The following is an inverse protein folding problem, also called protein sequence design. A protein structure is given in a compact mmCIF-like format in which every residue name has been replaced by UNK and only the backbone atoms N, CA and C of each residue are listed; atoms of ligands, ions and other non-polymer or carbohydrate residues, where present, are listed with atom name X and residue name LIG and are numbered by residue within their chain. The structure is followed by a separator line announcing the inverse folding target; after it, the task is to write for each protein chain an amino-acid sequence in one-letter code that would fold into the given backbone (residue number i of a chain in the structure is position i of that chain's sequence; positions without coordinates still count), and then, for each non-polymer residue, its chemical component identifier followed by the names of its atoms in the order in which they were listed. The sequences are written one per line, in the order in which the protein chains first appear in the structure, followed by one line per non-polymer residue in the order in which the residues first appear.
data_IF_819813895025
#
_entry.id   IF_819813895025
#
_cell.length_a   1.000
_cell.length_b   1.000
_cell.length_c   1.000
_cell.angle_alpha   90.00
_cell.angle_beta   90.00
_cell.angle_gamma   90.00
#
_symmetry.space_group_name_H-M   'P 1'
#
loop_
_entity.id
_entity.type
_entity.pdbx_description
1 polymer ?
#
# COMPACT_ATOMS: atom_id res chain seq x y z
N UNK A 1 -5.96 9.72 -0.90
CA UNK A 1 -4.08 8.90 -0.96
C UNK A 1 -4.55 8.14 -1.10
N UNK A 2 -3.75 7.59 -1.59
CA UNK A 2 -3.54 5.91 -2.07
C UNK A 2 -2.03 5.48 -1.87
N UNK A 3 -1.97 4.26 -2.00
CA UNK A 3 -0.64 3.50 -1.70
C UNK A 3 -1.07 2.43 -2.58
N UNK A 4 0.30 1.94 -3.50
CA UNK A 4 0.38 0.43 -3.80
C UNK A 4 1.96 -0.03 -3.62
N UNK A 5 2.00 -1.26 -3.33
CA UNK A 5 2.84 -2.19 -3.37
C UNK A 5 3.43 -3.24 -4.12
N UNK A 6 4.82 -3.67 -4.00
CA UNK A 6 5.34 -5.16 -4.65
C UNK A 6 6.14 -5.45 -3.78
N UNK A 7 5.55 -6.42 -3.23
CA UNK A 7 6.81 -7.81 -2.89
C UNK A 7 8.15 -8.07 -4.01
N UNK A 8 9.19 -8.32 -3.40
CA UNK A 8 10.57 -8.43 -4.38
C UNK A 8 11.09 -9.07 -3.35
N UNK A 9 11.20 -10.98 -3.34
CA UNK A 9 11.68 -12.01 -2.68
C UNK A 9 12.61 -11.33 -2.63
N UNK A 10 13.49 -12.50 -1.73
CA UNK A 10 15.04 -12.53 -1.57
C UNK A 10 15.56 -12.89 -2.49
N UNK A 11 16.74 -12.31 -2.85
CA UNK A 11 17.88 -12.76 -3.80
C UNK A 11 19.20 -12.51 -3.37
N UNK A 12 19.62 -14.04 -3.09
CA UNK A 12 21.21 -14.24 -2.26
C UNK A 12 22.27 -13.21 -2.96
N UNK A 13 22.57 -12.46 -1.92
CA UNK A 13 23.26 -12.34 -0.50
C UNK A 13 21.85 -11.34 0.19
N UNK A 14 20.80 -10.70 -0.82
CA UNK A 14 20.10 -9.77 0.27
C UNK A 14 18.77 -10.12 0.37
N UNK A 15 18.21 -9.44 1.65
CA UNK A 15 16.88 -9.61 2.62
C UNK A 15 15.99 -9.71 1.49
N UNK A 16 14.45 -9.96 1.86
CA UNK A 16 13.66 -9.60 1.14
C UNK A 16 12.88 -8.45 1.45
N UNK A 17 12.62 -7.44 0.15
CA UNK A 17 11.53 -6.43 0.41
C UNK A 17 10.40 -5.88 -0.18
N UNK A 18 9.69 -4.80 0.67
CA UNK A 18 8.41 -4.61 -0.51
C UNK A 18 9.10 -3.03 -0.84
N UNK A 19 8.35 -2.97 -2.41
CA UNK A 19 8.66 -1.40 -2.78
C UNK A 19 7.20 -1.16 -1.96
N UNK A 20 7.00 0.61 -2.03
CA UNK A 20 5.80 0.94 -1.55
C UNK A 20 6.00 2.00 -2.58
N UNK A 21 4.62 2.68 -3.31
CA UNK A 21 4.43 3.63 -4.07
C UNK A 21 3.11 4.11 -3.10
N UNK A 22 3.44 5.56 -2.80
CA UNK A 22 2.52 6.88 -2.29
C UNK A 22 2.06 7.63 -3.29
N UNK A 23 1.10 8.37 -3.16
CA UNK A 23 0.44 8.88 -4.05
C UNK A 23 -0.62 9.42 -3.16
N UNK A 24 -0.49 11.31 -2.75
CA UNK A 24 -0.78 11.70 -1.96
C UNK A 24 -1.35 13.72 -1.91
N UNK A 25 -1.51 14.13 -1.25
CA UNK A 25 -1.86 15.77 -1.52
C UNK A 25 -0.59 16.67 -0.91
N UNK A 26 0.08 17.37 -1.64
CA UNK A 26 1.02 17.98 -1.21
C UNK A 26 0.71 19.18 -0.37
N UNK A 27 -0.57 19.54 -0.16
CA UNK A 27 -0.81 20.77 0.60
C UNK A 27 -0.43 19.92 2.41
N UNK A 28 -0.29 18.76 2.29
CA UNK A 28 0.28 18.28 3.85
C UNK A 28 1.86 18.05 3.81
N UNK A 29 2.26 18.77 4.81
CA UNK A 29 4.03 18.59 4.94
C UNK A 29 4.27 17.43 4.70
N UNK A 30 3.72 16.19 4.89
CA UNK A 30 4.10 14.52 4.54
C UNK A 30 2.65 14.27 4.50
N UNK A 31 3.09 12.84 3.87
CA UNK A 31 2.53 11.52 3.97
C UNK A 31 2.91 10.32 4.44
N UNK A 32 2.26 9.42 4.78
CA UNK A 32 2.63 8.20 5.37
C UNK A 32 2.54 6.88 5.08
N UNK A 33 3.04 6.13 4.99
CA UNK A 33 2.57 4.38 5.12
C UNK A 33 2.93 3.75 6.00
N UNK A 34 2.02 3.13 6.98
CA UNK A 34 2.73 2.59 8.63
C UNK A 34 2.11 1.18 8.22
N UNK A 35 2.70 0.32 8.90
CA UNK A 35 2.73 -1.09 9.25
C UNK A 35 2.80 -1.64 10.27
N UNK A 36 1.59 -2.75 11.00
CA UNK A 36 1.08 -2.59 12.13
C UNK A 36 0.42 -4.38 12.48
N UNK A 37 0.69 -5.21 13.26
CA UNK A 37 -0.12 -5.95 13.25
C UNK A 37 -1.59 -5.78 14.18
N UNK A 38 -1.79 -4.53 14.93
CA UNK A 38 -2.82 -4.33 15.38
C UNK A 38 -2.67 -2.92 15.41
N UNK A 39 -3.98 -1.78 15.01
CA UNK A 39 -3.60 -0.71 15.01
C UNK A 39 -4.12 -0.06 16.49
N UNK A 40 -4.55 -0.76 17.08
CA UNK A 40 -4.94 -0.63 18.40
C UNK A 40 -4.26 -1.33 19.88
N UNK A 41 -3.22 -1.38 19.70
CA UNK A 41 -2.03 -1.89 20.82
C UNK A 41 -0.79 -1.96 20.31
N UNK A 42 0.27 -1.83 20.95
CA UNK A 42 2.00 -1.70 20.84
C UNK A 42 2.39 -0.35 19.89
N UNK A 43 3.04 -0.46 19.36
CA UNK A 43 3.76 0.45 17.84
C UNK A 43 3.26 0.22 16.67
N UNK A 44 3.31 1.52 15.85
CA UNK A 44 3.02 1.06 14.40
C UNK A 44 4.50 1.89 13.94
N UNK A 45 4.83 1.23 12.65
CA UNK A 45 6.22 1.95 11.84
C UNK A 45 5.39 2.68 11.08
N UNK A 46 6.23 3.64 10.80
CA UNK A 46 5.68 4.33 9.45
C UNK A 46 6.96 4.72 8.99
N UNK A 47 6.87 5.41 7.68
CA UNK A 47 7.48 5.80 6.71
C UNK A 47 6.89 6.77 6.30
N UNK A 48 7.05 8.56 6.38
CA UNK A 48 7.05 9.90 5.87
C UNK A 48 7.64 10.15 4.90
N UNK A 49 6.95 10.23 3.91
CA UNK A 49 7.95 11.29 2.40
C UNK A 49 6.77 12.58 2.67
N UNK A 50 8.32 13.51 3.19
CA UNK A 50 8.27 15.04 3.46
C UNK A 50 8.36 15.84 2.45
N UNK A 51 7.98 16.66 2.77
CA UNK A 51 7.43 18.08 0.83
C UNK A 51 8.56 19.14 2.25
N UNK A 52 9.30 20.09 1.41
CA UNK A 52 9.43 21.29 2.38
C UNK A 52 8.54 22.14 1.29
N UNK A 53 7.83 22.88 2.20
CA UNK A 53 7.47 24.51 1.46
C UNK A 53 8.56 25.38 1.34
N UNK A 54 9.77 25.31 0.36
CA UNK A 54 10.39 26.57 0.18
C UNK A 54 9.24 27.89 -0.14
N UNK A 55 9.10 28.78 1.02
CA UNK A 55 8.86 30.35 0.43
C UNK A 55 9.67 31.04 -0.31
N UNK A 56 8.95 31.68 -1.10
CA UNK A 56 9.86 32.21 -2.50
C UNK A 56 9.74 31.57 -3.35
N UNK A 57 8.87 31.61 -4.40
CA UNK A 57 9.00 31.27 -5.81
C UNK A 57 9.82 30.19 -6.43
N UNK A 58 10.18 28.94 -5.72
CA UNK A 58 9.93 27.85 -6.12
C UNK A 58 9.30 26.40 -5.79
N UNK A 59 8.53 25.67 -6.59
CA UNK A 59 7.62 24.93 -6.21
C UNK A 59 7.75 23.97 -4.53
N UNK A 60 7.27 23.58 -4.24
CA UNK A 60 6.88 22.14 -3.31
C UNK A 60 7.67 21.16 -3.67
N UNK A 61 8.42 20.55 -3.11
CA UNK A 61 9.49 19.27 -3.72
C UNK A 61 9.61 18.37 -2.31
N UNK A 62 9.92 17.12 -3.19
CA UNK A 62 10.18 15.96 -1.34
C UNK A 62 11.72 16.22 -1.25
N UNK A 63 11.60 16.58 0.21
CA UNK A 63 13.45 16.62 0.74
C UNK A 63 13.85 15.21 1.38
N UNK A 64 13.04 14.52 2.01
CA UNK A 64 13.70 13.48 2.69
C UNK A 64 12.75 12.33 2.63
N UNK A 65 12.99 10.84 3.42
CA UNK A 65 12.07 10.03 3.97
C UNK A 65 12.57 9.86 5.18
N UNK A 66 11.63 9.69 6.22
CA UNK A 66 12.00 9.81 7.75
C UNK A 66 10.75 8.58 8.14
N UNK A 67 11.76 8.10 9.39
CA UNK A 67 10.85 6.86 9.58
C UNK A 67 10.57 7.26 11.30
N UNK A 68 9.22 6.62 11.62
CA UNK A 68 8.91 7.17 12.70
C UNK A 68 8.08 6.15 13.35
N UNK A 69 8.12 6.09 14.52
CA UNK A 69 7.06 5.16 15.33
C UNK A 69 5.88 5.70 16.16
N UNK A 70 4.69 5.47 16.00
CA UNK A 70 3.64 6.10 16.62
C UNK A 70 3.19 5.03 17.72
N UNK A 71 3.24 5.31 19.21
CA UNK A 71 2.60 4.52 19.91
C UNK A 71 1.21 4.26 19.44
N UNK A 72 0.41 3.09 19.76
CA UNK A 72 -1.04 3.14 19.38
C UNK A 72 -1.83 3.12 20.66
N UNK A 73 -1.19 3.49 21.96
CA UNK A 73 -1.55 3.65 23.11
C UNK A 73 -2.16 4.67 23.25
N UNK A 74 -1.15 5.62 23.59
CA UNK A 74 -1.13 7.05 23.67
C UNK A 74 -1.12 7.96 22.92
N UNK A 75 -1.31 7.74 21.33
CA UNK A 75 -0.83 8.18 19.88
C UNK A 75 0.18 8.85 20.03
N UNK A 76 1.21 9.28 20.45
CA UNK A 76 2.47 9.63 20.35
C UNK A 76 3.25 9.00 19.35
N UNK A 77 3.83 10.10 18.43
CA UNK A 77 4.48 9.72 17.38
C UNK A 77 5.65 10.44 17.51
N UNK A 78 7.10 9.60 17.67
CA UNK A 78 8.32 9.79 17.06
C UNK A 78 8.96 9.65 16.10
N UNK A 79 9.81 11.10 15.42
CA UNK A 79 11.21 10.41 14.18
C UNK A 79 12.06 9.36 14.85
N UNK A 80 12.37 8.10 14.49
CA UNK A 80 13.80 7.76 14.51
C UNK A 80 14.79 7.86 13.50
N UNK A 81 15.61 8.83 13.74
CA UNK A 81 16.28 9.47 12.66
C UNK A 81 17.63 8.31 12.21
N UNK A 82 17.66 7.31 13.04
CA UNK A 82 19.03 6.32 13.07
C UNK A 82 18.62 5.84 12.07
N UNK A 83 16.82 5.13 11.16
CA UNK A 83 16.42 4.44 10.46
C UNK A 83 16.16 5.41 9.02
N UNK A 84 17.16 5.40 7.99
CA UNK A 84 17.26 5.73 6.52
C UNK A 84 16.71 5.60 5.85
N UNK A 85 15.98 5.84 5.08
CA UNK A 85 15.13 4.97 3.64
C UNK A 85 15.95 6.11 2.56
N UNK A 86 16.13 4.97 1.35
CA UNK A 86 16.51 4.90 0.12
C UNK A 86 15.41 5.47 -0.76
N UNK A 87 15.02 6.60 -0.99
CA UNK A 87 14.36 7.10 -2.15
C UNK A 87 14.76 6.16 -3.07
N UNK A 88 13.60 5.74 -4.19
CA UNK A 88 14.00 5.52 -5.62
C UNK A 88 13.19 6.49 -6.80
N UNK A 89 12.37 7.13 -6.54
CA UNK A 89 11.33 7.81 -6.79
C UNK A 89 10.62 8.79 -6.04
N UNK A 90 10.84 10.69 -6.12
CA UNK A 90 9.77 11.32 -5.57
C UNK A 90 9.71 12.54 -6.61
N UNK A 91 8.37 12.97 -6.76
CA UNK A 91 7.87 13.87 -7.39
C UNK A 91 6.89 14.72 -6.54
N UNK A 92 6.35 16.11 -6.63
CA UNK A 92 5.31 16.88 -6.36
C UNK A 92 5.08 17.93 -7.70
N UNK A 93 4.18 17.30 -8.52
CA UNK A 93 3.58 17.67 -9.18
C UNK A 93 1.95 18.58 -9.09
N UNK A 94 1.99 20.16 -8.60
CA UNK A 94 0.79 20.61 -8.22
C UNK A 94 0.51 20.41 -7.05
N UNK A 95 -0.39 20.10 -6.50
CA UNK A 95 -1.11 19.84 -5.46
C UNK A 95 -0.79 18.30 -5.11
N UNK A 96 0.35 17.97 -5.66
CA UNK A 96 -0.04 15.88 -5.95
C UNK A 96 1.66 15.39 -5.72
N UNK A 97 1.64 14.95 -4.35
CA UNK A 97 2.86 14.30 -3.75
C UNK A 97 3.03 12.98 -4.31
N UNK A 98 3.84 12.32 -4.94
CA UNK A 98 4.32 11.02 -5.17
C UNK A 98 5.76 10.64 -5.05
N UNK A 99 5.73 9.34 -4.00
CA UNK A 99 7.10 8.66 -3.10
C UNK A 99 6.77 7.27 -3.97
N UNK A 100 8.06 6.97 -3.69
CA UNK A 100 8.66 5.55 -3.87
C UNK A 100 10.01 5.08 -3.11
N UNK A 101 9.97 4.01 -2.37
CA UNK A 101 11.08 3.87 -1.63
C UNK A 101 10.58 2.00 -0.90
N UNK A 102 12.20 1.69 -0.73
CA UNK A 102 11.92 0.50 -0.50
C UNK A 102 11.85 -0.13 1.03
N UNK A 103 11.74 -0.84 2.06
CA UNK A 103 11.41 -1.21 2.87
C UNK A 103 11.81 -2.63 3.17
N UNK A 104 13.09 -3.07 3.62
CA UNK A 104 13.98 -4.16 3.95
C UNK A 104 13.75 -4.69 5.32
N UNK A 105 13.86 -6.20 5.31
CA UNK A 105 13.86 -6.70 6.84
C UNK A 105 12.55 -6.16 7.52
N UNK A 106 11.32 -7.03 6.97
CA UNK A 106 9.97 -6.36 7.74
C UNK A 106 10.02 -7.86 8.56
N UNK A 107 10.17 -8.72 8.39
CA UNK A 107 10.22 -10.25 8.78
C UNK A 107 11.19 -10.21 10.33
N UNK A 108 12.33 -9.83 10.06
CA UNK A 108 13.39 -9.50 11.38
C UNK A 108 13.43 -8.58 12.13
N UNK A 109 11.94 -7.46 12.56
CA UNK A 109 11.90 -6.90 13.58
C UNK A 109 11.46 -7.66 14.71
N UNK A 110 12.41 -7.33 16.24
CA UNK A 110 12.43 -7.83 17.26
C UNK A 110 11.16 -7.83 18.16
N UNK A 111 9.65 -7.47 17.78
CA UNK A 111 8.49 -6.81 18.13
C UNK A 111 7.70 -8.46 17.25
N UNK A 112 7.95 -8.84 16.57
CA UNK A 112 7.29 -9.54 15.62
C UNK A 112 7.50 -11.24 16.00
N UNK A 113 6.28 -12.04 16.67
CA UNK A 113 5.93 -13.16 17.26
C UNK A 113 5.99 -14.74 15.50
N UNK A 114 6.20 -13.77 14.75
CA UNK A 114 5.94 -14.68 13.04
C UNK A 114 6.73 -14.18 12.45
N UNK A 115 7.43 -14.99 11.64
CA UNK A 115 7.93 -14.51 10.43
C UNK A 115 6.58 -14.25 9.33
N UNK A 116 5.40 -13.97 9.79
CA UNK A 116 4.42 -13.42 8.80
C UNK A 116 4.65 -12.21 8.01
N UNK A 117 4.51 -11.82 6.82
CA UNK A 117 4.15 -10.58 6.70
C UNK A 117 2.86 -10.07 6.23
N UNK A 118 1.61 -10.27 7.27
CA UNK A 118 0.37 -10.09 7.50
C UNK A 118 0.97 -8.85 8.43
N UNK A 119 0.14 -7.57 7.53
CA UNK A 119 0.50 -6.62 8.15
C UNK A 119 -1.32 -5.38 7.86
N UNK A 120 -1.65 -4.77 8.86
CA UNK A 120 -2.43 -3.78 8.62
C UNK A 120 -1.52 -2.57 7.91
N UNK A 121 -2.59 -1.98 6.59
CA UNK A 121 -1.46 -1.05 6.62
C UNK A 121 -2.61 0.20 6.31
N UNK A 122 -1.42 1.17 6.81
CA UNK A 122 -2.34 2.45 7.33
C UNK A 122 -1.50 3.86 6.86
N UNK A 123 -2.40 4.55 6.08
CA UNK A 123 -1.80 5.45 5.46
C UNK A 123 -2.36 7.27 6.41
N UNK A 124 -1.15 7.96 6.51
CA UNK A 124 -1.78 9.13 7.07
C UNK A 124 -1.04 10.16 6.60
N UNK A 125 -1.31 11.09 6.57
CA UNK A 125 -0.69 12.80 6.77
C UNK A 125 -0.51 13.70 7.78
N UNK A 126 0.20 14.60 7.40
CA UNK A 126 0.31 16.04 8.84
C UNK A 126 1.16 17.01 8.07
N UNK A 127 0.42 18.17 9.00
CA UNK A 127 0.77 19.19 8.11
C UNK A 127 2.03 20.48 8.67
N UNK A 128 2.80 19.30 9.58
CA UNK A 128 3.89 20.02 10.25
C UNK A 128 5.29 19.05 10.44
N UNK A 129 5.88 19.73 10.44
CA UNK A 129 7.10 19.13 10.71
C UNK A 129 7.95 18.17 11.94
N UNK A 130 7.20 18.39 12.62
CA UNK A 130 7.31 17.42 14.38
C UNK A 130 6.00 16.89 14.59
N UNK A 131 5.14 16.24 13.66
CA UNK A 131 4.30 15.22 13.78
C UNK A 131 3.48 15.31 14.60
N UNK A 132 3.32 16.61 14.87
CA UNK A 132 2.06 16.76 16.55
C UNK A 132 0.85 16.76 15.54
N UNK A 133 0.60 17.35 14.12
CA UNK A 133 -0.41 17.27 13.69
C UNK A 133 -0.89 15.85 12.58
N UNK A 134 -0.43 14.96 12.97
CA UNK A 134 -0.18 13.39 12.70
C UNK A 134 -1.71 12.84 12.44
N UNK A 135 -2.29 12.63 11.65
CA UNK A 135 -3.84 11.81 11.12
C UNK A 135 -4.27 10.89 10.46
N UNK A 136 -4.24 10.29 10.31
CA UNK A 136 -4.56 8.73 9.56
C UNK A 136 -5.85 8.88 9.21
N UNK A 137 -5.41 8.47 7.97
CA UNK A 137 -6.44 8.61 6.73
C UNK A 137 -7.17 7.38 6.38
N UNK A 138 -6.53 6.38 6.37
CA UNK A 138 -6.59 4.77 5.93
C UNK A 138 -6.02 3.62 6.65
N UNK A 139 -7.31 2.52 7.02
CA UNK A 139 -6.26 2.23 7.82
C UNK A 139 -7.26 0.76 7.66
N UNK A 140 -6.15 -0.53 6.93
CA UNK A 140 -7.28 -2.08 6.06
C UNK A 140 -7.00 -3.24 7.07
N UNK A 141 -7.62 -3.87 6.90
CA UNK A 141 -7.83 -5.16 7.25
C UNK A 141 -5.87 -6.10 7.31
N UNK A 142 -5.84 -6.76 7.46
CA UNK A 142 -4.63 -7.63 7.90
C UNK A 142 -4.59 -7.98 6.03
N UNK A 143 -3.42 -7.36 5.70
CA UNK A 143 -3.15 -7.68 4.45
C UNK A 143 -1.74 -8.85 4.21
N UNK A 144 -1.51 -9.21 3.82
CA UNK A 144 -0.32 -10.92 3.10
C UNK A 144 0.48 -9.77 2.40
N UNK A 145 1.43 -8.96 2.96
CA UNK A 145 2.43 -8.40 2.00
C UNK A 145 3.51 -9.38 0.92
N UNK A 146 3.27 -10.74 1.45
CA UNK A 146 4.41 -11.48 0.67
C UNK A 146 3.45 -12.19 -1.18
N UNK A 147 1.98 -11.90 -0.20
CA UNK A 147 0.91 -12.70 -1.44
C UNK A 147 -0.43 -11.64 -1.57
N UNK A 148 0.99 -10.48 -2.54
CA UNK A 148 -0.69 -9.44 -3.12
C UNK A 148 -1.72 -9.78 -3.78
N UNK A 149 -2.13 -11.37 -4.39
CA UNK A 149 -3.30 -11.93 -4.65
C UNK A 149 -4.08 -12.23 -3.76
N UNK A 150 -3.59 -12.97 -2.73
CA UNK A 150 -4.51 -13.01 -1.83
C UNK A 150 -5.56 -12.17 -1.11
N UNK A 151 -5.38 -10.92 -1.19
CA UNK A 151 -5.35 -9.59 -0.20
C UNK A 151 -6.56 -9.52 -1.42
N UNK A 152 -6.93 -9.76 -2.65
CA UNK A 152 -8.16 -9.37 -3.32
C UNK A 152 -9.08 -9.89 -3.00
N UNK A 153 -10.34 -9.32 -2.95
CA UNK A 153 -11.24 -10.09 -2.41
C UNK A 153 -11.86 -10.81 -3.63
N UNK A 154 -12.37 -12.66 -3.62
CA UNK A 154 -12.85 -13.03 -4.40
C UNK A 154 -14.30 -13.35 -4.71
N UNK A 155 -14.97 -12.38 -5.06
CA UNK A 155 -16.31 -12.67 -5.46
C UNK A 155 -16.23 -13.81 -6.08
N UNK A 156 -17.31 -14.88 -5.37
CA UNK A 156 -17.63 -16.06 -5.51
C UNK A 156 -18.75 -16.51 -6.39
N UNK A 157 -18.07 -16.37 -7.79
CA UNK A 157 -18.73 -16.91 -8.85
C UNK A 157 -20.42 -16.95 -8.70
N UNK A 158 -21.31 -16.51 -9.33
CA UNK A 158 -23.22 -16.11 -9.24
C UNK A 158 -23.06 -18.08 -9.21
N UNK A 159 -23.77 -18.68 -8.23
CA UNK A 159 -24.00 -20.36 -8.28
C UNK A 159 -25.50 -20.02 -9.18
N UNK A 160 -25.61 -20.29 -10.78
CA UNK A 160 -26.62 -20.62 -11.22
C UNK A 160 -27.59 -21.21 -10.39
N UNK A 161 -28.50 -20.91 -9.71
CA UNK A 161 -29.85 -21.85 -9.40
C UNK A 161 -30.08 -23.25 -10.86
N UNK A 162 -29.90 -24.08 -10.76
CA UNK A 162 -30.43 -24.93 -11.98
C UNK A 162 -32.21 -25.13 -11.58
N UNK A 163 -33.22 -24.01 -12.14
CA UNK A 163 -34.31 -24.60 -12.19
C UNK A 163 -34.68 -25.33 -12.97
N UNK A 164 -34.98 -26.20 -12.21
CA UNK A 164 -35.20 -27.76 -12.68
C UNK A 164 -36.75 -27.62 -13.29
N UNK A 165 -37.33 -26.70 -14.32
CA UNK A 165 -38.42 -26.97 -15.13
C UNK A 165 -37.93 -28.05 -16.52
N UNK A 166 -38.50 -29.37 -16.02
CA UNK A 166 -39.04 -30.43 -17.31
C UNK A 166 -40.22 -29.76 -17.85
N UNK A 167 -39.34 -29.86 -19.24
CA UNK A 167 -40.55 -29.99 -20.16
C UNK A 167 -39.73 -29.80 -21.71
N UNK A 168 -40.06 -30.60 -22.57
CA UNK A 168 -39.10 -31.00 -23.92
C UNK A 168 -39.42 -29.43 -25.09
N UNK A 169 -38.65 -29.30 -25.82
CA UNK A 169 -38.16 -29.73 -27.35
C UNK A 169 -37.04 -29.45 -27.73
N UNK A 170 -36.02 -30.19 -28.72
CA UNK A 170 -35.27 -29.57 -29.33
C UNK A 170 -35.34 -29.58 -31.02
N UNK A 171 -35.01 -28.27 -31.25
CA UNK A 171 -34.31 -27.78 -32.53
C UNK A 171 -33.36 -26.75 -32.76
N UNK A 172 -32.10 -26.86 -33.48
CA UNK A 172 -31.69 -26.73 -34.53
C UNK A 172 -31.04 -24.95 -34.53
N UNK A 173 -28.97 -24.87 -34.65
CA UNK A 173 -28.84 -24.21 -35.34
C UNK A 173 -28.44 -22.73 -35.38
N UNK A 174 -27.39 -21.81 -35.38
CA UNK A 174 -26.55 -21.19 -35.89
C UNK A 174 -25.46 -20.52 -35.46
N UNK A 175 -24.18 -20.25 -35.79
CA UNK A 175 -22.68 -20.38 -36.20
C UNK A 175 -22.93 -18.96 -35.24
N UNK A 176 -21.33 -19.29 -34.25
CA UNK A 176 -20.90 -17.73 -34.25
C UNK A 176 -19.37 -17.69 -33.16
N UNK A 177 -18.24 -17.92 -33.80
CA UNK A 177 -17.16 -17.79 -33.20
C UNK A 177 -16.85 -16.73 -32.57
N UNK A 178 -16.29 -16.67 -31.09
CA UNK A 178 -15.42 -15.18 -30.70
C UNK A 178 -14.67 -15.74 -29.72
N UNK A 179 -13.44 -15.74 -29.03
CA UNK A 179 -12.87 -15.36 -28.36
C UNK A 179 -11.74 -16.60 -27.63
N UNK A 180 -10.47 -16.38 -27.60
CA UNK A 180 -9.51 -14.66 -27.50
C UNK A 180 -8.67 -15.72 -27.47
N UNK A 181 -7.37 -14.63 -28.28
CA UNK A 181 -6.00 -14.99 -28.32
C UNK A 181 -5.18 -14.87 -26.97
N UNK A 182 -4.95 -15.85 -26.33
CA UNK A 182 -3.99 -15.71 -24.75
C UNK A 182 -2.86 -14.77 -25.08
N UNK A 183 -2.58 -13.80 -25.19
CA UNK A 183 -1.14 -13.21 -24.78
C UNK A 183 -0.59 -13.45 -23.22
N UNK A 184 0.63 -13.73 -22.94
CA UNK A 184 1.16 -14.14 -21.91
C UNK A 184 1.86 -12.45 -21.91
N UNK A 185 1.31 -11.97 -20.85
CA UNK A 185 2.06 -11.07 -20.33
C UNK A 185 2.53 -10.82 -18.72
N UNK A 186 3.53 -11.05 -18.73
CA UNK A 186 4.70 -11.08 -17.62
C UNK A 186 4.37 -10.25 -16.44
N UNK A 187 3.16 -10.34 -15.47
CA UNK A 187 2.81 -9.10 -14.42
C UNK A 187 3.12 -8.97 -13.51
N UNK A 188 4.18 -7.93 -13.30
CA UNK A 188 4.49 -7.37 -12.17
C UNK A 188 3.20 -7.10 -11.35
N UNK A 189 2.59 -7.37 -10.34
CA UNK A 189 1.68 -7.35 -10.15
C UNK A 189 1.75 -6.25 -8.61
N UNK A 190 0.52 -5.27 -9.17
CA UNK A 190 0.50 -4.03 -7.96
C UNK A 190 -0.79 -3.94 -7.85
N UNK A 191 -0.88 -4.30 -6.39
CA UNK A 191 -2.16 -3.69 -5.52
C UNK A 191 -1.96 -2.38 -5.05
N UNK A 192 -3.69 -1.73 -5.72
CA UNK A 192 -3.70 -0.57 -5.64
C UNK A 192 -5.05 -0.70 -4.47
N UNK A 193 -4.85 0.50 -3.09
CA UNK A 193 -5.85 0.77 -2.45
C UNK A 193 -6.05 2.12 -2.56
N UNK A 194 -7.47 2.02 -3.37
CA UNK A 194 -7.94 3.73 -3.54
C UNK A 194 -9.38 4.07 -2.72
N UNK A 195 -9.42 5.21 -2.34
CA UNK A 195 -11.15 5.25 -1.83
C UNK A 195 -11.66 5.95 -3.22
N UNK A 196 -12.91 5.28 -3.30
CA UNK A 196 -14.10 6.07 -3.56
C UNK A 196 -14.57 7.50 -3.29
N UNK A 197 -14.16 8.67 -3.53
CA UNK A 197 -15.11 10.06 -2.46
C UNK A 197 -16.08 9.64 -3.20
#
# INVERSE_FOLDING_TARGET
MFVSFEFVPPAPPNVSKVIFRLKGDSRYFFITVGLTQNPSQGETEFVACVANSLDVGSGTHVTKFLYMIRNNTDNSTKADVSKNFTSTQHEVVGNIMKCQFSWSGLNSSSTRGNNDLDFVVILGKGASPNFSSFSIDLTTGLLDLSNPRANIPTTTAPTSMVSTNTSMVPTAAARGPNQIHALLTLSALMLSVMLRG
#
